data_IF_228350134124
#
_entry.id   IF_228350134124
#
_cell.length_a   1.000
_cell.length_b   1.000
_cell.length_c   1.000
_cell.angle_alpha   90.00
_cell.angle_beta   90.00
_cell.angle_gamma   90.00
#
_symmetry.space_group_name_H-M   'P 1'
#
loop_
_entity.id
_entity.type
_entity.pdbx_description
1 polymer ?
#
# COMPACT_ATOMS: atom_id res chain seq x y z
N UNK A 1 -24.01 -4.41 1.31
CA UNK A 1 -24.83 -5.73 0.29
C UNK A 1 -25.28 -6.20 0.95
N UNK A 2 -25.73 -7.09 1.85
CA UNK A 2 -26.13 -8.09 2.74
C UNK A 2 -27.88 -6.84 3.36
N UNK A 3 -27.16 -6.34 3.90
CA UNK A 3 -28.00 -5.30 4.59
C UNK A 3 -29.12 -4.65 3.32
N UNK A 4 -28.60 -4.74 2.16
CA UNK A 4 -29.43 -3.96 1.22
C UNK A 4 -30.21 -5.25 0.11
N UNK A 5 -30.18 -6.50 0.48
CA UNK A 5 -30.38 -7.24 0.17
C UNK A 5 -29.72 -7.53 -1.58
N UNK A 6 -29.01 -6.60 -1.70
CA UNK A 6 -28.34 -6.91 -3.06
C UNK A 6 -27.24 -8.14 -3.15
N UNK A 7 -27.66 -8.58 -4.06
CA UNK A 7 -26.80 -9.79 -4.62
C UNK A 7 -25.50 -9.99 -5.95
N UNK A 8 -25.32 -10.67 -5.98
CA UNK A 8 -24.16 -10.64 -7.22
C UNK A 8 -24.74 -10.37 -8.49
N UNK A 9 -25.92 -11.12 -9.05
CA UNK A 9 -26.57 -10.87 -10.13
C UNK A 9 -27.23 -9.78 -10.50
N UNK A 10 -26.95 -8.67 -9.42
CA UNK A 10 -27.91 -7.09 -9.61
C UNK A 10 -25.97 -6.63 -10.05
N UNK A 11 -24.61 -7.30 -9.34
CA UNK A 11 -23.68 -6.51 -9.93
C UNK A 11 -23.34 -6.73 -11.29
N UNK A 12 -23.59 -7.25 -12.18
CA UNK A 12 -23.75 -8.00 -13.66
C UNK A 12 -23.19 -6.72 -14.23
N UNK A 13 -24.06 -5.86 -14.72
CA UNK A 13 -23.96 -4.80 -15.29
C UNK A 13 -22.85 -3.51 -14.19
N UNK A 14 -22.99 -3.25 -13.13
CA UNK A 14 -21.91 -2.98 -12.83
C UNK A 14 -20.48 -2.98 -13.10
N UNK A 15 -20.15 -4.03 -12.76
CA UNK A 15 -18.78 -4.94 -13.82
C UNK A 15 -18.81 -4.68 -15.13
N UNK A 16 -19.66 -4.96 -15.96
CA UNK A 16 -19.87 -5.23 -17.27
C UNK A 16 -19.51 -5.86 -17.67
N UNK A 17 -19.71 -7.46 -16.75
CA UNK A 17 -19.73 -8.70 -17.47
C UNK A 17 -20.74 -9.72 -17.85
N UNK A 18 -20.93 -10.51 -18.05
CA UNK A 18 -21.64 -11.43 -18.66
C UNK A 18 -22.46 -12.34 -17.58
N UNK A 19 -21.96 -12.30 -16.74
CA UNK A 19 -22.45 -13.53 -15.67
C UNK A 19 -21.98 -12.89 -13.86
N UNK A 20 -22.54 -13.84 -13.30
CA UNK A 20 -22.57 -14.11 -11.50
C UNK A 20 -21.32 -14.15 -11.55
N UNK A 21 -20.07 -15.27 -12.29
CA UNK A 21 -19.39 -15.78 -12.39
C UNK A 21 -18.07 -15.00 -12.51
N UNK A 22 -18.15 -13.69 -13.25
CA UNK A 22 -17.21 -12.79 -13.39
C UNK A 22 -17.31 -12.19 -12.27
N UNK A 23 -18.84 -11.60 -11.80
CA UNK A 23 -18.47 -11.06 -10.59
C UNK A 23 -17.48 -11.48 -9.88
N UNK A 24 -17.55 -12.91 -9.38
CA UNK A 24 -16.93 -13.52 -8.45
C UNK A 24 -15.74 -13.34 -8.38
N UNK A 25 -15.12 -13.39 -10.08
CA UNK A 25 -13.50 -12.62 -10.14
C UNK A 25 -13.26 -11.62 -8.96
N UNK A 26 -14.18 -10.67 -8.93
CA UNK A 26 -13.60 -9.49 -8.49
C UNK A 26 -13.41 -9.59 -7.11
N UNK A 27 -14.44 -9.96 -6.68
CA UNK A 27 -14.75 -10.32 -5.45
C UNK A 27 -13.52 -11.36 -4.67
N UNK A 28 -12.98 -12.03 -5.65
CA UNK A 28 -11.84 -13.57 -5.48
C UNK A 28 -10.99 -12.60 -5.29
N UNK A 29 -10.48 -11.36 -5.56
CA UNK A 29 -8.90 -10.47 -6.13
C UNK A 29 -8.68 -10.86 -7.36
N UNK A 30 -9.31 -11.32 -8.16
CA UNK A 30 -8.70 -11.78 -9.51
C UNK A 30 -8.58 -10.83 -10.66
N UNK A 31 -9.46 -10.07 -10.80
CA UNK A 31 -10.08 -8.83 -11.20
C UNK A 31 -9.89 -7.33 -10.17
N UNK A 32 -9.22 -6.48 -10.95
CA UNK A 32 -9.66 -5.21 -10.45
C UNK A 32 -10.41 -4.10 -10.97
N UNK A 33 -11.62 -3.99 -10.00
CA UNK A 33 -12.53 -2.81 -11.06
C UNK A 33 -11.78 -1.67 -11.14
N UNK A 34 -12.05 -0.70 -12.41
CA UNK A 34 -11.95 0.57 -12.81
C UNK A 34 -12.68 1.27 -11.74
N UNK A 35 -11.89 2.72 -11.79
CA UNK A 35 -12.55 3.59 -10.76
C UNK A 35 -14.17 3.94 -11.45
N UNK A 36 -14.45 3.89 -12.38
CA UNK A 36 -16.09 3.95 -13.37
C UNK A 36 -16.60 2.92 -12.28
N UNK A 37 -16.61 1.36 -12.52
CA UNK A 37 -16.93 0.53 -11.64
C UNK A 37 -17.33 0.19 -10.54
N UNK A 38 -16.27 1.17 -9.61
CA UNK A 38 -16.08 1.56 -8.21
C UNK A 38 -17.22 2.62 -7.89
N UNK A 39 -17.26 3.61 -8.52
CA UNK A 39 -18.15 4.94 -8.58
C UNK A 39 -20.04 4.00 -8.85
N UNK A 40 -19.71 3.22 -9.77
CA UNK A 40 -21.34 2.46 -9.93
C UNK A 40 -21.75 2.14 -8.92
N UNK A 41 -20.80 1.08 -8.36
CA UNK A 41 -20.94 0.33 -7.46
C UNK A 41 -20.94 0.89 -5.68
N UNK A 42 -20.60 2.13 -5.77
CA UNK A 42 -20.82 3.33 -4.52
C UNK A 42 -22.75 3.33 -4.78
N UNK A 43 -22.85 4.16 -5.71
CA UNK A 43 -24.12 4.54 -6.19
C UNK A 43 -25.06 3.37 -5.91
N UNK A 44 -24.69 2.08 -6.36
CA UNK A 44 -25.75 0.75 -6.15
C UNK A 44 -26.01 0.62 -4.54
N UNK A 45 -25.01 0.89 -4.03
CA UNK A 45 -25.11 0.39 -2.38
C UNK A 45 -25.04 1.67 -1.93
N UNK A 46 -25.78 2.38 -1.71
CA UNK A 46 -25.66 4.14 -1.90
C UNK A 46 -24.34 4.37 -0.63
N UNK A 47 -23.87 4.90 -1.04
CA UNK A 47 -22.54 5.15 -0.01
C UNK A 47 -22.12 6.33 -0.88
N UNK A 48 -21.26 7.10 -0.33
CA UNK A 48 -20.50 8.25 -1.05
C UNK A 48 -19.53 7.57 -2.07
N UNK A 49 -19.87 9.06 -3.23
CA UNK A 49 -19.54 8.41 -4.97
C UNK A 49 -17.41 7.96 -4.58
N UNK A 50 -16.73 8.57 -3.61
CA UNK A 50 -15.30 8.34 -3.13
C UNK A 50 -15.26 7.49 -2.15
N UNK A 51 -16.25 6.42 -1.65
CA UNK A 51 -16.18 5.92 -1.09
C UNK A 51 -15.17 4.67 -0.48
N UNK A 52 -15.11 4.50 -2.24
CA UNK A 52 -14.39 3.09 -2.18
C UNK A 52 -12.64 3.42 -2.30
N UNK A 53 -12.34 4.63 -3.58
CA UNK A 53 -11.71 5.30 -3.62
C UNK A 53 -10.59 5.63 -2.40
N UNK A 54 -11.17 6.26 -1.31
CA UNK A 54 -11.17 6.94 -0.40
C UNK A 54 -10.78 5.32 0.69
N UNK A 55 -11.57 4.70 0.60
CA UNK A 55 -10.88 3.66 1.43
C UNK A 55 -9.18 2.47 0.76
N UNK A 56 -9.35 2.67 -0.50
CA UNK A 56 -8.24 2.61 -1.32
C UNK A 56 -6.80 3.53 -0.45
N UNK A 57 -6.86 5.12 -0.95
CA UNK A 57 -6.64 5.51 -0.56
C UNK A 57 -5.74 5.65 1.03
N UNK A 58 -7.12 5.64 1.49
CA UNK A 58 -6.44 5.80 3.18
C UNK A 58 -6.56 4.42 4.16
N UNK A 59 -6.24 3.13 2.70
CA UNK A 59 -5.69 2.25 3.90
C UNK A 59 -4.00 2.79 4.16
N UNK A 60 -4.26 2.90 5.33
CA UNK A 60 -2.69 3.36 5.83
C UNK A 60 -1.63 1.70 5.09
N UNK A 61 -1.12 2.26 4.42
CA UNK A 61 0.03 0.57 4.16
C UNK A 61 0.18 -0.15 5.26
N UNK A 62 -0.03 -1.30 5.17
CA UNK A 62 -0.14 -1.75 5.77
C UNK A 62 1.42 -1.85 5.83
N UNK A 63 2.26 -1.42 7.10
CA UNK A 63 3.43 -1.56 7.32
C UNK A 63 4.08 -2.75 7.52
N UNK A 64 4.17 -3.49 7.03
CA UNK A 64 4.83 -4.87 7.26
C UNK A 64 6.02 -4.17 7.81
N UNK A 65 6.42 -4.00 8.77
CA UNK A 65 7.83 -3.31 9.67
C UNK A 65 8.98 -4.82 10.04
N UNK A 66 9.60 -5.31 8.71
CA UNK A 66 10.54 -6.22 9.26
C UNK A 66 11.58 -5.50 9.91
N UNK A 67 11.73 -5.03 10.90
CA UNK A 67 12.68 -4.48 11.77
C UNK A 67 13.82 -5.70 11.84
N UNK A 68 13.63 -7.11 12.06
CA UNK A 68 14.49 -8.02 11.90
C UNK A 68 15.44 -8.14 10.36
N UNK A 69 14.90 -7.95 9.75
CA UNK A 69 15.48 -7.89 8.15
C UNK A 69 16.47 -6.51 8.05
N UNK A 70 15.91 -5.73 8.51
CA UNK A 70 16.75 -4.01 8.50
C UNK A 70 18.02 -4.36 9.85
N UNK A 71 18.00 -5.00 10.75
CA UNK A 71 18.78 -5.20 11.95
C UNK A 71 19.95 -6.23 10.85
N UNK A 72 19.26 -7.31 10.05
CA UNK A 72 20.23 -8.33 9.54
C UNK A 72 21.03 -7.34 8.54
N UNK A 73 20.61 -6.52 7.61
CA UNK A 73 20.79 -5.61 6.66
C UNK A 73 22.17 -4.98 7.63
N UNK A 74 22.24 -4.23 8.42
CA UNK A 74 23.02 -3.32 8.94
C UNK A 74 24.03 -4.36 10.08
N UNK A 75 24.09 -5.58 10.11
CA UNK A 75 24.56 -6.40 10.41
C UNK A 75 25.80 -7.04 9.33
N UNK A 76 25.08 -6.80 8.36
CA UNK A 76 25.67 -7.49 7.12
C UNK A 76 26.71 -6.48 6.39
N UNK A 77 26.08 -5.31 6.34
CA UNK A 77 26.94 -4.28 5.89
C UNK A 77 28.43 -4.08 7.01
N UNK A 78 27.55 -3.66 8.15
CA UNK A 78 28.80 -4.14 9.01
C UNK A 78 29.83 -5.04 8.86
N UNK A 79 29.82 -6.07 8.45
CA UNK A 79 30.93 -7.64 8.58
C UNK A 79 31.04 -6.81 7.23
N UNK A 80 30.87 -6.49 6.01
CA UNK A 80 31.58 -6.09 4.64
C UNK A 80 32.40 -4.96 4.91
N UNK A 81 32.27 -4.19 5.96
CA UNK A 81 32.95 -2.79 5.99
C UNK A 81 34.54 -3.29 6.90
N UNK A 82 33.96 -4.66 7.41
CA UNK A 82 35.60 -4.63 8.75
C UNK A 82 35.16 -3.92 9.77
N UNK A 83 34.16 -3.47 10.28
CA UNK A 83 33.92 -2.63 11.52
C UNK A 83 34.22 -3.57 12.27
N UNK A 84 34.92 -3.11 13.26
CA UNK A 84 35.64 -3.28 15.05
C UNK A 84 34.77 -3.96 15.70
N UNK A 85 34.69 -4.88 16.40
CA UNK A 85 33.96 -5.17 17.55
C UNK A 85 33.00 -4.18 18.24
N UNK A 86 34.34 -2.87 18.88
CA UNK A 86 33.62 -1.72 19.58
C UNK A 86 32.75 -1.20 18.58
N UNK A 87 33.42 -0.94 17.84
CA UNK A 87 32.12 -0.26 16.43
C UNK A 87 30.90 -0.70 16.26
N UNK A 88 30.51 -1.65 15.87
CA UNK A 88 29.52 -2.65 15.99
C UNK A 88 28.84 -2.53 16.91
N UNK A 89 29.72 -2.57 18.32
CA UNK A 89 29.23 -3.07 19.44
C UNK A 89 28.27 -1.52 20.16
N UNK A 90 28.85 -0.21 19.76
CA UNK A 90 28.21 1.03 19.86
C UNK A 90 27.45 1.21 18.85
N UNK A 91 27.58 0.85 17.83
CA UNK A 91 26.17 1.08 16.70
C UNK A 91 25.29 0.79 17.40
N UNK A 92 24.95 -0.70 17.40
CA UNK A 92 23.80 -1.63 17.97
C UNK A 92 23.32 -1.18 19.38
N UNK A 93 24.37 -0.55 20.29
CA UNK A 93 23.64 -0.28 21.48
C UNK A 93 22.93 1.11 21.45
N UNK A 94 23.07 2.17 20.10
CA UNK A 94 22.43 3.53 20.00
C UNK A 94 21.40 3.04 19.41
N UNK A 95 20.92 1.67 18.31
CA UNK A 95 20.02 1.34 17.79
C UNK A 95 19.08 1.19 18.12
N UNK A 96 19.35 0.24 19.85
CA UNK A 96 18.72 -0.32 20.38
C UNK A 96 17.57 0.52 20.75
N UNK A 97 18.40 1.16 21.22
CA UNK A 97 18.02 2.47 22.44
C UNK A 97 16.91 3.36 21.66
N UNK A 98 17.28 3.28 20.18
CA UNK A 98 16.15 3.84 19.23
C UNK A 98 14.75 3.62 19.15
N UNK A 99 14.93 1.57 19.96
CA UNK A 99 13.65 1.27 19.05
C UNK A 99 13.66 0.43 17.65
N UNK A 100 14.54 -0.50 17.22
CA UNK A 100 14.43 -1.04 15.99
C UNK A 100 12.89 -1.06 15.09
N UNK A 101 12.09 -1.20 15.57
CA UNK A 101 10.67 -1.49 15.12
C UNK A 101 10.25 0.01 14.84
N UNK A 102 10.76 1.07 15.60
CA UNK A 102 10.19 2.58 15.42
C UNK A 102 11.08 2.86 14.07
N UNK A 103 12.38 2.54 14.39
CA UNK A 103 13.32 3.19 13.26
C UNK A 103 13.38 2.28 11.52
N UNK A 104 12.38 1.12 11.73
CA UNK A 104 12.23 0.27 10.88
C UNK A 104 10.37 1.33 10.08
N UNK A 105 9.53 1.85 11.10
CA UNK A 105 8.04 1.84 10.68
C UNK A 105 8.80 3.45 9.81
N UNK A 106 9.63 4.62 10.75
CA UNK A 106 10.01 5.65 10.10
C UNK A 106 10.61 5.27 8.62
N UNK A 107 11.58 4.74 8.48
CA UNK A 107 12.21 4.57 7.37
C UNK A 107 11.26 3.91 6.26
N UNK A 108 9.88 3.07 6.85
CA UNK A 108 9.08 2.61 4.91
C UNK A 108 8.12 4.20 5.38
N UNK A 109 7.78 5.00 6.47
CA UNK A 109 7.04 6.32 5.84
C UNK A 109 7.80 7.01 5.06
N UNK A 110 9.17 7.22 5.49
CA UNK A 110 10.11 7.76 4.37
C UNK A 110 10.39 7.44 2.90
N UNK A 111 10.10 6.26 2.58
CA UNK A 111 10.19 5.43 1.38
C UNK A 111 8.73 5.82 0.53
N UNK A 112 7.59 5.58 1.34
CA UNK A 112 6.49 6.21 0.30
C UNK A 112 6.37 7.53 0.39
N UNK A 113 6.84 8.34 1.18
CA UNK A 113 7.00 9.96 1.09
C UNK A 113 7.94 10.49 -0.02
N UNK A 114 9.24 9.59 -0.02
CA UNK A 114 10.28 9.96 -1.29
C UNK A 114 9.50 9.23 -2.69
N UNK A 115 8.58 8.19 -2.66
CA UNK A 115 8.03 7.59 -3.88
C UNK A 115 7.13 8.62 -4.34
N UNK A 116 6.01 9.21 -3.52
CA UNK A 116 5.17 10.20 -3.60
C UNK A 116 5.49 11.22 -4.20
N UNK A 117 6.79 12.16 -4.08
CA UNK A 117 7.46 13.24 -4.53
C UNK A 117 7.65 13.08 -5.90
N UNK A 118 8.24 12.12 -5.91
CA UNK A 118 9.45 11.64 -7.39
C UNK A 118 8.50 11.39 -8.11
N UNK A 119 6.58 10.37 -8.07
CA UNK A 119 5.95 10.52 -9.12
C UNK A 119 5.55 12.28 -9.54
N UNK A 120 5.17 12.79 -8.66
CA UNK A 120 4.91 14.08 -8.70
C UNK A 120 5.87 15.13 -9.36
N UNK A 121 7.23 15.09 -9.12
CA UNK A 121 8.27 15.37 -10.33
C UNK A 121 7.54 14.78 -11.94
N UNK A 122 7.90 13.69 -12.07
CA UNK A 122 7.26 13.00 -13.49
C UNK A 122 6.48 13.52 -13.75
N UNK A 123 5.24 13.22 -13.03
CA UNK A 123 4.14 13.71 -14.13
C UNK A 123 3.82 15.53 -13.95
N UNK A 124 4.38 16.59 -13.29
CA UNK A 124 4.87 17.84 -13.60
C UNK A 124 5.76 18.21 -14.38
N UNK A 125 7.13 16.73 -14.94
CA UNK A 125 7.47 17.18 -16.04
C UNK A 125 6.69 16.54 -17.37
N UNK A 126 6.19 15.74 -17.22
CA UNK A 126 5.59 15.43 -18.25
C UNK A 126 4.05 16.30 -18.87
N UNK A 127 4.04 17.01 -18.02
CA UNK A 127 3.29 18.26 -18.51
C UNK A 127 3.49 19.44 -18.86
N UNK A 128 4.55 19.87 -18.74
CA UNK A 128 5.53 20.93 -19.23
C UNK A 128 6.48 20.54 -20.77
N UNK A 129 6.49 18.86 -20.86
CA UNK A 129 7.42 18.73 -21.99
C UNK A 129 6.39 18.04 -23.50
N UNK A 130 5.22 18.84 -23.46
CA UNK A 130 4.63 18.40 -24.69
C UNK A 130 4.14 20.17 -24.92
#
# INVERSE_FOLDING_TARGET
MRAKGIKQEDLVDVFEVSSQGGVSHYFAGRYTPSNEQLERLAAVLDVGKNYFLDLINNQEPELHVDHELLTETFQTIARQLNLSEREITKFFSVYEKMNPSQVAEIYEILKVQKAEREEKVQSTLRKFGN
#
